data_IF_480494795518
#
_entry.id   IF_480494795518
#
_cell.length_a   1.000
_cell.length_b   1.000
_cell.length_c   1.000
_cell.angle_alpha   90.00
_cell.angle_beta   90.00
_cell.angle_gamma   90.00
#
_symmetry.space_group_name_H-M   'P 1'
#
loop_
_entity.id
_entity.type
_entity.pdbx_description
1 polymer ?
#
# COMPACT_ATOMS: atom_id res chain seq x y z
N UNK A 1 2.57 -5.38 6.58
CA UNK A 1 3.79 -4.68 5.65
C UNK A 1 3.52 -4.59 3.90
N UNK A 2 4.07 -3.73 3.36
CA UNK A 2 3.94 -3.93 2.10
C UNK A 2 4.64 -3.73 1.24
N UNK A 3 5.09 -4.73 0.14
CA UNK A 3 6.38 -5.23 -0.27
C UNK A 3 6.16 -4.64 -2.03
N UNK A 4 7.44 -4.28 -2.25
CA UNK A 4 7.42 -4.13 -3.59
C UNK A 4 8.34 -5.02 -4.48
N UNK A 5 8.45 -5.61 -5.10
CA UNK A 5 9.17 -6.57 -5.92
C UNK A 5 9.78 -5.81 -7.60
N UNK A 6 10.69 -5.07 -7.55
CA UNK A 6 11.42 -4.54 -8.71
C UNK A 6 12.48 -5.49 -9.64
N UNK A 7 12.08 -6.01 -11.17
CA UNK A 7 12.68 -6.64 -11.69
C UNK A 7 13.49 -5.59 -12.74
N UNK A 8 14.88 -5.77 -12.20
CA UNK A 8 15.80 -4.67 -13.48
C UNK A 8 16.51 -5.77 -13.84
N UNK A 9 15.93 -5.62 -15.05
CA UNK A 9 16.33 -6.06 -16.30
C UNK A 9 18.02 -5.84 -17.40
N UNK A 10 17.96 -4.14 -17.20
CA UNK A 10 19.24 -3.89 -17.18
C UNK A 10 20.26 -3.17 -16.00
N UNK A 11 19.92 -3.41 -14.85
CA UNK A 11 20.97 -2.58 -13.59
C UNK A 11 21.84 -3.53 -13.38
N UNK A 12 23.31 -3.12 -13.45
CA UNK A 12 24.37 -3.77 -13.74
C UNK A 12 24.27 -4.38 -12.12
N UNK A 13 25.01 -5.89 -12.30
CA UNK A 13 24.86 -6.47 -11.43
C UNK A 13 26.63 -5.89 -10.40
N UNK A 14 27.18 -4.99 -10.81
CA UNK A 14 29.03 -4.56 -10.02
C UNK A 14 28.83 -3.39 -10.02
N UNK A 15 29.60 -2.96 -9.04
CA UNK A 15 29.65 -1.53 -9.09
C UNK A 15 30.31 -0.62 -10.11
N UNK A 16 30.61 -1.02 -11.14
CA UNK A 16 31.40 0.04 -11.86
C UNK A 16 30.85 1.39 -12.76
N UNK A 17 29.20 1.46 -12.61
CA UNK A 17 28.89 2.23 -13.14
C UNK A 17 28.77 3.95 -12.30
N UNK A 18 28.79 4.66 -13.53
CA UNK A 18 28.87 6.16 -13.10
C UNK A 18 27.32 6.89 -12.53
N UNK A 19 27.74 7.85 -11.74
CA UNK A 19 26.54 8.05 -10.66
C UNK A 19 26.22 9.95 -11.60
N UNK A 20 27.35 10.11 -12.64
CA UNK A 20 26.66 10.98 -13.45
C UNK A 20 26.11 10.73 -14.71
N UNK A 21 25.92 9.27 -15.21
CA UNK A 21 24.58 8.68 -16.10
C UNK A 21 23.65 7.75 -15.51
N UNK A 22 22.69 7.90 -15.05
CA UNK A 22 22.15 7.16 -14.14
C UNK A 22 21.24 6.13 -15.31
N UNK A 23 20.63 6.97 -15.84
CA UNK A 23 19.77 6.30 -17.09
C UNK A 23 20.20 6.03 -18.45
N UNK A 24 21.64 6.07 -18.80
CA UNK A 24 22.26 5.51 -19.73
C UNK A 24 23.08 4.63 -19.52
N UNK A 25 24.59 4.55 -19.25
CA UNK A 25 25.60 3.54 -18.83
C UNK A 25 25.13 3.08 -17.80
N UNK A 26 24.66 2.84 -16.56
CA UNK A 26 24.19 2.87 -15.43
C UNK A 26 22.79 1.63 -15.72
N UNK A 27 21.86 1.49 -16.73
CA UNK A 27 21.09 0.17 -16.86
C UNK A 27 19.76 1.08 -16.16
N UNK A 28 19.17 2.41 -16.84
CA UNK A 28 18.20 2.71 -15.49
C UNK A 28 18.09 2.31 -14.41
N UNK A 29 19.38 2.93 -13.55
CA UNK A 29 19.03 2.80 -12.07
C UNK A 29 18.27 4.27 -11.84
N UNK A 30 17.83 5.11 -12.44
CA UNK A 30 17.58 6.36 -12.20
C UNK A 30 16.10 5.75 -12.36
N UNK A 31 15.11 4.87 -12.61
CA UNK A 31 13.69 3.87 -12.54
C UNK A 31 13.25 3.59 -11.06
N UNK A 32 14.94 2.86 -10.78
CA UNK A 32 15.07 1.85 -9.68
C UNK A 32 14.88 2.83 -8.08
N UNK A 33 15.97 4.17 -8.71
CA UNK A 33 15.79 5.16 -7.46
C UNK A 33 14.70 5.74 -7.20
N UNK A 34 13.80 6.12 -8.54
CA UNK A 34 12.16 6.78 -8.66
C UNK A 34 11.88 5.71 -7.56
N UNK A 35 11.75 4.07 -8.14
CA UNK A 35 10.39 3.76 -7.47
C UNK A 35 11.07 3.44 -6.16
N UNK A 36 12.50 3.88 -5.32
CA UNK A 36 12.75 3.30 -4.20
C UNK A 36 11.95 4.85 -3.58
N UNK A 37 12.13 5.79 -4.45
CA UNK A 37 11.58 7.06 -3.36
C UNK A 37 10.21 7.16 -3.18
N UNK A 38 9.51 6.80 -4.41
CA UNK A 38 8.33 6.57 -4.42
C UNK A 38 7.35 5.73 -3.48
N UNK A 39 8.19 4.54 -2.70
CA UNK A 39 8.02 3.71 -2.04
C UNK A 39 7.90 4.14 -0.83
N UNK A 40 9.23 4.76 0.22
CA UNK A 40 9.58 5.17 1.52
C UNK A 40 8.89 6.53 1.43
N UNK A 41 9.54 7.64 1.15
CA UNK A 41 9.16 8.95 1.01
C UNK A 41 7.85 9.78 1.66
N UNK A 42 7.79 9.95 3.04
CA UNK A 42 6.13 10.82 2.89
C UNK A 42 6.99 12.72 2.99
N UNK A 43 6.17 12.97 3.25
CA UNK A 43 6.53 14.88 3.25
C UNK A 43 7.51 15.05 4.34
N UNK A 44 7.37 14.40 5.63
CA UNK A 44 8.79 14.52 6.83
C UNK A 44 8.78 13.14 7.19
N UNK A 45 8.60 12.03 6.89
CA UNK A 45 9.24 10.92 7.71
C UNK A 45 9.04 9.66 6.25
N UNK A 46 9.29 8.56 6.87
CA UNK A 46 9.98 7.48 6.41
C UNK A 46 8.61 5.95 6.09
N UNK A 47 7.74 5.75 5.07
CA UNK A 47 6.99 4.31 5.15
C UNK A 47 7.49 2.93 6.30
N UNK A 48 7.44 2.98 7.63
CA UNK A 48 8.49 1.77 8.12
C UNK A 48 7.65 0.62 8.04
N UNK A 49 6.63 0.38 7.23
CA UNK A 49 5.51 -0.80 6.80
C UNK A 49 6.23 -1.04 5.59
N UNK A 50 7.20 -1.09 5.24
CA UNK A 50 7.45 -1.12 3.82
C UNK A 50 9.00 -1.80 3.17
N UNK A 51 8.84 -2.70 2.62
CA UNK A 51 10.12 -3.31 1.75
C UNK A 51 10.18 -3.43 0.73
N UNK A 52 11.39 -2.99 0.04
CA UNK A 52 11.42 -2.87 -1.81
C UNK A 52 12.51 -4.22 -1.60
N UNK A 53 12.37 -4.89 -2.48
CA UNK A 53 13.46 -6.37 -3.52
C UNK A 53 13.89 -5.53 -4.56
N UNK A 54 14.72 -5.34 -4.98
CA UNK A 54 15.20 -4.88 -6.59
C UNK A 54 16.38 -6.22 -6.93
N UNK A 55 15.43 -7.39 -7.81
CA UNK A 55 15.95 -8.24 -8.38
C UNK A 55 16.81 -7.82 -9.40
N UNK A 56 18.34 -7.43 -9.67
CA UNK A 56 18.99 -7.15 -11.07
C UNK A 56 19.28 -8.33 -11.57
N UNK A 57 19.28 -8.55 -12.85
CA UNK A 57 19.53 -9.24 -14.26
C UNK A 57 19.02 -10.86 -13.22
N UNK A 58 17.81 -10.96 -12.77
CA UNK A 58 17.75 -12.31 -11.87
C UNK A 58 18.65 -12.95 -11.31
N UNK A 59 20.13 -12.12 -10.84
CA UNK A 59 21.46 -12.72 -9.85
C UNK A 59 21.45 -11.99 -8.61
N UNK A 60 21.41 -10.72 -8.52
CA UNK A 60 21.42 -9.92 -7.70
C UNK A 60 19.96 -9.11 -6.69
N UNK A 61 20.22 -9.80 -5.30
CA UNK A 61 19.10 -8.95 -4.63
C UNK A 61 19.36 -8.27 -3.87
N UNK A 62 19.14 -6.58 -4.11
CA UNK A 62 19.20 -5.67 -2.91
C UNK A 62 18.12 -4.99 -2.07
N UNK A 63 17.83 -5.95 -1.09
CA UNK A 63 16.53 -5.34 -0.09
C UNK A 63 16.91 -4.02 0.79
N UNK A 64 15.80 -3.30 0.78
CA UNK A 64 15.68 -2.26 1.57
C UNK A 64 14.30 -2.31 2.27
N UNK A 65 14.86 -2.17 4.06
CA UNK A 65 13.71 -2.86 5.24
C UNK A 65 13.13 -1.11 5.77
N UNK A 66 12.21 -0.40 5.12
CA UNK A 66 11.47 0.72 5.80
C UNK A 66 11.92 1.10 6.99
N UNK A 67 11.51 0.28 8.02
CA UNK A 67 11.52 0.29 9.35
C UNK A 67 13.11 0.60 9.80
N UNK A 68 13.75 0.15 9.49
CA UNK A 68 15.45 -0.04 9.39
C UNK A 68 16.69 0.61 8.44
N UNK A 69 15.99 1.83 7.86
CA UNK A 69 16.92 2.80 6.72
C UNK A 69 16.92 3.67 7.86
N UNK A 70 18.07 4.30 7.43
CA UNK A 70 18.73 5.54 7.80
C UNK A 70 19.68 6.20 6.82
N UNK A 71 19.78 7.57 6.47
CA UNK A 71 20.41 8.16 5.65
C UNK A 71 19.81 7.82 4.06
N UNK A 72 18.81 7.50 3.68
CA UNK A 72 18.15 7.77 2.49
C UNK A 72 17.66 9.03 2.21
N UNK A 73 18.11 9.97 1.09
CA UNK A 73 17.48 11.30 0.61
C UNK A 73 16.56 10.45 -0.66
N UNK A 74 15.75 12.14 -0.79
CA UNK A 74 14.66 11.62 -1.73
C UNK A 74 15.59 11.89 -3.28
N UNK A 75 16.70 12.47 -2.87
CA UNK A 75 17.37 12.78 -5.14
C UNK A 75 17.80 11.51 -5.74
N UNK A 76 17.86 11.16 -6.71
CA UNK A 76 18.43 9.84 -7.97
C UNK A 76 19.16 9.64 -7.11
N UNK A 77 20.08 10.62 -7.31
CA UNK A 77 21.84 10.58 -7.35
C UNK A 77 22.42 9.62 -5.79
N UNK A 78 21.96 10.41 -4.52
CA UNK A 78 22.76 9.83 -3.47
C UNK A 78 21.74 8.07 -3.09
N UNK A 79 20.65 8.36 -3.61
CA UNK A 79 20.25 6.59 -3.41
C UNK A 79 20.95 5.92 -4.44
N UNK A 80 21.17 6.21 -5.96
CA UNK A 80 22.11 5.08 -6.52
C UNK A 80 23.54 4.56 -5.97
N UNK A 81 23.75 6.35 -5.32
CA UNK A 81 25.52 5.93 -4.27
C UNK A 81 25.26 4.10 -3.52
N UNK A 82 23.64 4.69 -3.12
CA UNK A 82 23.67 3.58 -1.72
C UNK A 82 23.45 2.02 -2.39
N UNK A 83 23.05 1.91 -3.99
CA UNK A 83 22.61 1.23 -4.65
C UNK A 83 24.16 0.36 -4.70
N UNK A 84 24.89 1.54 -5.40
CA UNK A 84 26.08 1.13 -5.81
C UNK A 84 27.21 0.26 -4.76
N UNK A 85 27.23 1.04 -3.10
CA UNK A 85 27.58 0.57 -2.31
C UNK A 85 27.12 -0.57 -1.66
N UNK A 86 26.13 -1.24 -1.73
CA UNK A 86 25.41 -2.51 -1.57
C UNK A 86 26.01 -3.62 -2.42
N UNK A 87 26.18 -3.14 -3.76
CA UNK A 87 26.55 -4.36 -4.99
C UNK A 87 28.46 -4.21 -4.45
N UNK A 88 29.03 -3.29 -3.60
CA UNK A 88 30.78 -3.21 -3.15
C UNK A 88 30.97 -4.23 -1.85
N UNK A 89 29.35 -4.54 -1.56
CA UNK A 89 29.76 -5.37 -0.42
C UNK A 89 28.74 -6.95 -0.34
N UNK A 90 28.81 -7.31 -2.06
CA UNK A 90 27.69 -8.46 -2.33
C UNK A 90 28.94 -9.69 -2.05
N UNK A 91 28.49 -10.65 -1.11
CA UNK A 91 29.70 -11.59 -1.22
C UNK A 91 28.94 -13.07 -1.20
N UNK A 92 29.08 -14.14 -0.75
CA UNK A 92 28.59 -15.64 -0.60
C UNK A 92 27.28 -15.09 -0.10
N UNK A 93 27.05 -15.10 1.16
CA UNK A 93 26.01 -14.67 2.62
C UNK A 93 25.62 -13.49 2.06
N UNK A 94 24.60 -13.06 2.52
CA UNK A 94 23.45 -12.07 2.74
C UNK A 94 24.66 -11.12 3.84
N UNK A 95 24.74 -9.78 3.04
CA UNK A 95 25.78 -8.90 4.09
C UNK A 95 24.83 -7.18 3.93
N UNK A 96 24.56 -7.04 5.32
CA UNK A 96 24.06 -5.71 5.09
C UNK A 96 25.04 -4.59 4.11
N UNK A 97 24.87 -3.69 3.62
CA UNK A 97 25.60 -2.77 3.26
C UNK A 97 25.52 -1.02 4.19
N UNK A 98 24.52 -1.13 4.45
CA UNK A 98 24.05 0.32 5.08
C UNK A 98 22.98 -0.08 6.13
N UNK A 99 22.63 0.55 7.05
CA UNK A 99 20.92 0.30 7.86
C UNK A 99 20.17 0.38 7.05
N UNK A 100 19.38 -1.03 7.62
CA UNK A 100 18.39 -1.22 6.45
C UNK A 100 18.33 -1.80 4.77
N UNK A 101 19.71 -1.77 4.49
CA UNK A 101 19.92 -2.34 2.98
C UNK A 101 20.83 -3.30 3.21
N UNK A 102 20.05 -4.65 2.42
CA UNK A 102 20.67 -6.02 2.32
C UNK A 102 21.18 -6.19 0.90
N UNK A 103 22.43 -7.10 0.74
CA UNK A 103 22.71 -7.37 -0.48
C UNK A 103 23.12 -8.94 -0.43
N UNK A 104 22.53 -9.59 -1.38
CA UNK A 104 22.35 -11.12 -1.73
C UNK A 104 22.28 -11.85 -3.16
N UNK A 105 23.40 -12.91 -3.53
CA UNK A 105 22.99 -13.82 -4.23
C UNK A 105 21.14 -14.14 -4.27
N UNK A 106 20.75 -13.76 -5.10
CA UNK A 106 19.16 -14.69 -5.51
C UNK A 106 18.66 -14.53 -6.97
N UNK A 107 17.91 -15.51 -7.17
CA UNK A 107 17.07 -15.07 -8.08
C UNK A 107 15.61 -15.10 -8.27
N UNK A 108 14.79 -15.08 -8.75
CA UNK A 108 13.15 -14.65 -9.05
C UNK A 108 12.55 -15.89 -7.94
N UNK A 109 12.69 -17.07 -8.09
CA UNK A 109 12.27 -18.17 -7.67
C UNK A 109 12.59 -18.05 -6.14
N UNK A 110 13.82 -18.06 -6.08
CA UNK A 110 14.24 -18.04 -4.76
C UNK A 110 13.70 -16.75 -3.69
N UNK A 111 13.51 -15.69 -4.73
CA UNK A 111 12.59 -14.66 -4.50
C UNK A 111 11.26 -15.12 -3.62
N UNK A 112 10.66 -15.69 -4.86
CA UNK A 112 9.26 -15.77 -4.15
C UNK A 112 9.22 -16.79 -3.24
N UNK A 113 9.74 -17.99 -3.19
CA UNK A 113 9.89 -18.83 -1.92
C UNK A 113 10.06 -18.11 -1.13
N UNK A 114 11.35 -17.02 -0.77
CA UNK A 114 11.14 -16.09 0.82
C UNK A 114 9.91 -15.36 0.95
N UNK A 115 9.21 -14.72 -0.42
CA UNK A 115 8.18 -14.10 0.33
C UNK A 115 6.92 -15.33 0.82
N UNK A 116 7.07 -16.40 -0.04
CA UNK A 116 5.99 -17.21 0.71
C UNK A 116 5.98 -17.90 2.32
N UNK A 117 7.36 -17.65 2.62
CA UNK A 117 7.86 -18.37 3.92
C UNK A 117 7.72 -17.32 4.76
N UNK A 118 7.41 -16.29 4.10
CA UNK A 118 7.07 -14.62 5.33
C UNK A 118 5.43 -14.83 5.60
N UNK A 119 5.18 -15.64 4.60
CA UNK A 119 3.20 -15.37 4.40
C UNK A 119 3.31 -14.15 3.74
N UNK A 120 3.62 -13.74 3.07
CA UNK A 120 3.02 -12.69 1.84
C UNK A 120 2.78 -13.05 1.08
N UNK A 121 1.41 -12.19 0.34
CA UNK A 121 0.79 -12.11 -0.92
C UNK A 121 1.09 -11.67 -2.00
N UNK A 122 1.67 -12.49 -2.91
CA UNK A 122 2.82 -11.94 -4.40
C UNK A 122 1.62 -11.60 -5.25
N UNK A 123 1.39 -10.93 -6.26
CA UNK A 123 0.85 -9.68 -7.01
C UNK A 123 1.36 -9.72 -8.09
N UNK A 124 1.08 -9.36 -9.76
CA UNK A 124 2.21 -8.91 -10.53
C UNK A 124 0.93 -7.59 -10.58
N UNK A 125 1.91 -6.16 -10.88
CA UNK A 125 0.79 -5.42 -11.35
C UNK A 125 1.45 -5.23 -13.03
N UNK A 126 0.06 -5.53 -13.41
CA UNK A 126 -0.10 -5.42 -15.31
C UNK A 126 -1.56 -4.92 -16.08
N UNK A 127 -0.87 -4.22 -16.58
CA UNK A 127 -2.19 -3.29 -17.34
C UNK A 127 -3.47 -3.90 -18.25
N UNK A 128 -3.21 -6.17 -18.44
CA UNK A 128 -4.11 -6.54 -18.85
C UNK A 128 -4.76 -7.26 -17.44
N UNK A 129 -3.89 -7.38 -16.21
CA UNK A 129 -5.09 -7.62 -14.79
C UNK A 129 -5.90 -6.99 -15.10
N UNK A 130 -6.87 -7.74 -13.94
CA UNK A 130 -7.79 -7.14 -13.19
C UNK A 130 -8.08 -6.08 -12.51
N UNK A 131 -8.75 -5.02 -12.76
CA UNK A 131 -9.20 -3.91 -12.42
C UNK A 131 -9.09 -3.70 -10.89
N UNK A 132 -7.74 -3.12 -10.45
CA UNK A 132 -7.79 -2.69 -8.67
C UNK A 132 -9.07 -2.50 -7.62
N UNK A 133 -9.79 -1.79 -8.48
CA UNK A 133 -11.11 -1.28 -7.66
C UNK A 133 -11.81 -2.14 -7.64
N UNK A 134 -11.96 -3.30 -8.77
CA UNK A 134 -12.14 -4.23 -8.31
C UNK A 134 -12.22 -5.91 -7.31
N UNK A 135 -10.69 -5.56 -7.29
CA UNK A 135 -9.87 -6.41 -6.81
C UNK A 135 -9.48 -6.65 -4.97
N UNK A 136 -9.84 -6.85 -4.21
CA UNK A 136 -9.76 -7.40 -2.86
C UNK A 136 -7.76 -7.59 -2.40
N UNK A 137 -7.01 -6.75 -2.07
CA UNK A 137 -5.59 -6.55 -1.77
C UNK A 137 -5.59 -7.40 -0.59
N UNK A 138 -5.17 -8.66 -0.60
CA UNK A 138 -4.39 -9.40 0.46
C UNK A 138 -4.00 -8.14 2.31
N UNK A 139 -3.68 -8.80 3.21
CA UNK A 139 -2.77 -8.19 4.18
C UNK A 139 -1.48 -9.20 3.30
N UNK A 140 -0.43 -8.23 3.95
CA UNK A 140 0.89 -8.61 3.65
C UNK A 140 1.24 -8.83 2.00
N UNK A 141 0.70 -7.82 1.22
CA UNK A 141 0.90 -7.68 -0.32
C UNK A 141 2.65 -7.81 -0.58
N UNK A 142 2.96 -8.36 -1.60
CA UNK A 142 3.48 -8.19 -2.22
C UNK A 142 4.13 -7.77 -4.01
N UNK A 143 4.07 -6.40 -4.38
CA UNK A 143 3.78 -6.40 -5.69
C UNK A 143 4.80 -6.15 -6.34
N UNK A 144 4.95 -7.52 -7.76
CA UNK A 144 5.54 -7.52 -8.50
C UNK A 144 5.56 -6.37 -9.67
N UNK A 145 6.69 -5.70 -10.07
CA UNK A 145 7.14 -4.47 -10.94
C UNK A 145 8.01 -5.11 -11.63
N UNK A 146 7.74 -4.83 -12.73
CA UNK A 146 9.04 -4.70 -14.10
C UNK A 146 9.11 -3.21 -14.16
N UNK A 147 10.78 -3.25 -14.66
CA UNK A 147 11.48 -1.31 -15.03
C UNK A 147 11.18 -0.63 -16.17
N UNK A 148 11.14 -1.18 -17.20
CA UNK A 148 11.21 -0.36 -18.34
C UNK A 148 10.78 -0.83 -19.55
N UNK A 149 11.19 -2.27 -19.28
CA UNK A 149 10.75 -3.42 -20.24
C UNK A 149 9.33 -4.26 -19.79
N UNK A 150 8.95 -4.76 -20.68
CA UNK A 150 8.07 -6.10 -20.34
C UNK A 150 8.77 -7.03 -19.26
N UNK A 151 8.15 -7.69 -18.71
CA UNK A 151 8.47 -9.12 -17.73
C UNK A 151 9.19 -10.02 -19.41
N UNK A 152 10.69 -10.50 -18.95
CA UNK A 152 11.10 -11.52 -19.68
C UNK A 152 10.44 -12.60 -19.74
N UNK A 153 10.44 -13.66 -20.94
CA UNK A 153 9.97 -14.82 -21.00
C UNK A 153 9.90 -16.09 -19.76
N UNK A 154 11.83 -15.79 -18.91
CA UNK A 154 11.92 -16.65 -17.51
C UNK A 154 10.56 -15.76 -16.47
N UNK A 155 10.85 -14.49 -16.28
CA UNK A 155 9.81 -13.81 -15.75
C UNK A 155 8.25 -14.51 -15.59
N UNK A 156 7.37 -14.07 -16.73
CA UNK A 156 6.25 -14.45 -17.19
C UNK A 156 6.09 -16.10 -16.64
N UNK A 157 7.25 -16.98 -16.96
CA UNK A 157 6.84 -18.31 -16.67
C UNK A 157 6.77 -18.58 -14.97
N UNK A 158 7.41 -17.93 -14.30
CA UNK A 158 8.06 -17.66 -12.35
C UNK A 158 6.42 -17.33 -12.16
N UNK A 159 6.21 -16.34 -12.87
CA UNK A 159 4.94 -15.88 -12.32
C UNK A 159 3.70 -15.93 -12.75
N UNK A 160 3.51 -16.74 -13.80
CA UNK A 160 2.24 -17.12 -14.37
C UNK A 160 0.75 -17.36 -13.69
N UNK A 161 1.03 -18.45 -12.17
CA UNK A 161 0.09 -18.72 -11.43
C UNK A 161 -0.32 -17.27 -10.51
N UNK A 162 0.53 -16.22 -10.24
CA UNK A 162 0.38 -15.22 -9.71
C UNK A 162 -1.10 -14.45 -10.25
N UNK A 163 -1.80 -13.84 -8.56
CA UNK A 163 -2.89 -12.37 -9.39
C UNK A 163 -2.20 -11.64 -10.17
N UNK A 164 -2.85 -11.46 -11.29
CA UNK A 164 -2.70 -9.76 -12.15
C UNK A 164 -3.90 -8.98 -11.65
N UNK A 165 -3.06 -7.65 -11.30
CA UNK A 165 -3.71 -6.66 -11.03
C UNK A 165 -3.76 -5.23 -11.95
N UNK A 166 -4.63 -4.62 -12.20
CA UNK A 166 -4.50 -3.15 -13.63
C UNK A 166 -4.58 -2.29 -12.41
N UNK A 167 -3.85 -1.46 -12.69
CA UNK A 167 -3.52 0.78 -12.23
C UNK A 167 -4.57 1.06 -13.39
N UNK A 168 -4.90 0.57 -14.35
CA UNK A 168 -5.63 1.28 -15.78
C UNK A 168 -4.87 0.80 -17.07
N UNK A 169 -5.49 1.20 -18.60
CA UNK A 169 -5.34 1.02 -19.50
C UNK A 169 -3.92 1.65 -19.90
N UNK A 170 -3.60 2.57 -19.42
CA UNK A 170 -2.21 3.46 -19.52
C UNK A 170 -0.68 3.17 -18.95
N UNK A 171 0.29 2.31 -19.55
CA UNK A 171 1.06 1.86 -18.90
C UNK A 171 2.16 3.14 -18.19
N UNK A 172 2.17 2.72 -16.79
CA UNK A 172 2.72 3.61 -15.83
C UNK A 172 3.99 3.22 -15.46
N UNK A 173 5.20 4.20 -15.28
CA UNK A 173 6.21 4.19 -14.76
C UNK A 173 6.49 3.13 -13.28
N UNK A 174 7.17 2.79 -12.62
CA UNK A 174 6.96 1.70 -11.72
C UNK A 174 6.97 2.79 -10.33
N UNK A 175 7.16 4.07 -10.59
CA UNK A 175 7.42 4.67 -9.04
C UNK A 175 5.58 5.45 -8.52
N UNK A 176 5.28 5.51 -10.73
CA UNK A 176 3.49 5.82 -10.46
C UNK A 176 2.62 4.85 -10.12
N UNK A 177 3.11 3.09 -10.22
CA UNK A 177 2.72 2.84 -9.97
C UNK A 177 2.33 2.16 -8.17
N UNK A 178 3.68 2.88 -7.35
CA UNK A 178 4.04 1.97 -6.28
C UNK A 178 3.21 3.44 -5.56
N UNK A 179 3.00 5.21 -5.82
CA UNK A 179 2.77 5.91 -5.62
C UNK A 179 0.89 5.60 -5.30
N UNK A 180 0.33 5.06 -6.44
CA UNK A 180 -1.01 4.49 -7.14
C UNK A 180 -1.24 3.96 -6.20
N UNK A 181 -0.79 2.88 -5.49
CA UNK A 181 -0.88 2.13 -4.77
C UNK A 181 -0.99 2.13 -3.29
N UNK A 182 0.16 2.69 -2.98
CA UNK A 182 0.40 3.74 -1.71
C UNK A 182 -1.18 4.46 -1.25
N UNK A 183 -1.19 4.97 -2.01
CA UNK A 183 -2.76 6.01 -2.04
C UNK A 183 -4.08 5.21 -1.99
N UNK A 184 -4.06 3.81 -2.13
CA UNK A 184 -4.78 2.89 -2.25
C UNK A 184 -5.35 2.59 -1.15
N UNK A 185 -3.88 1.73 -0.53
CA UNK A 185 -3.52 1.14 0.89
C UNK A 185 -3.69 2.44 1.70
N UNK A 186 -3.47 3.32 2.23
CA UNK A 186 -3.77 4.28 2.72
C UNK A 186 -5.11 4.26 2.76
N UNK A 187 -5.74 4.43 1.68
CA UNK A 187 -7.52 4.65 1.87
C UNK A 187 -7.91 3.43 2.67
N UNK A 188 -7.82 2.17 2.04
CA UNK A 188 -8.13 1.18 2.85
C UNK A 188 -7.99 0.91 3.91
N UNK A 189 -6.76 1.43 4.75
CA UNK A 189 -6.40 1.34 6.18
C UNK A 189 -7.24 2.27 6.88
N UNK A 190 -7.67 3.49 6.32
CA UNK A 190 -8.18 4.75 6.66
C UNK A 190 -10.17 3.98 6.62
N UNK A 191 -10.16 3.15 5.78
CA UNK A 191 -11.38 3.09 6.28
C UNK A 191 -11.91 1.73 6.77
N UNK A 192 -10.93 0.93 7.59
CA UNK A 192 -10.45 0.21 8.53
C UNK A 192 -10.80 0.14 10.09
N UNK A 193 -10.18 1.71 9.75
CA UNK A 193 -9.85 2.59 11.05
C UNK A 193 -10.89 2.59 12.44
N UNK A 194 -10.90 2.50 13.43
CA UNK A 194 -12.06 3.01 14.53
C UNK A 194 -13.26 3.92 13.77
N UNK A 195 -14.07 3.73 14.27
CA UNK A 195 -15.51 4.10 13.43
C UNK A 195 -15.59 5.82 14.37
N UNK A 196 -15.80 6.63 14.02
CA UNK A 196 -16.29 7.80 14.76
C UNK A 196 -17.86 7.78 15.37
N UNK A 197 -18.00 8.36 15.93
CA UNK A 197 -19.36 8.39 17.00
C UNK A 197 -19.96 10.16 16.17
N UNK A 198 -20.81 9.40 14.78
CA UNK A 198 -21.40 10.79 14.06
C UNK A 198 -22.22 11.67 14.59
N UNK A 199 -23.92 10.99 15.38
CA UNK A 199 -24.71 10.87 15.82
C UNK A 199 -25.19 10.34 16.41
N UNK A 200 -26.35 10.59 17.29
CA UNK A 200 -27.30 10.06 18.23
C UNK A 200 -28.62 9.73 17.97
N UNK A 201 -29.18 8.77 17.89
CA UNK A 201 -30.77 8.76 17.46
C UNK A 201 -31.73 8.13 18.81
N UNK A 202 -32.68 8.56 18.61
CA UNK A 202 -34.08 7.17 19.76
C UNK A 202 -34.38 7.17 18.54
N UNK A 203 -34.71 5.67 18.38
CA UNK A 203 -35.45 4.61 17.76
C UNK A 203 -34.91 4.30 16.11
N UNK A 204 -35.01 2.82 15.98
CA UNK A 204 -34.31 2.33 14.78
C UNK A 204 -35.10 2.82 13.76
N UNK A 205 -35.99 3.54 13.11
CA UNK A 205 -36.75 4.06 11.73
C UNK A 205 -36.08 5.41 11.67
N UNK A 206 -35.53 6.07 12.90
CA UNK A 206 -35.07 7.58 12.57
C UNK A 206 -33.81 7.00 12.02
N UNK A 207 -32.89 6.17 12.86
CA UNK A 207 -31.28 6.06 12.40
C UNK A 207 -31.51 5.27 11.14
N UNK A 208 -32.63 4.47 10.17
CA UNK A 208 -32.24 4.25 9.64
C UNK A 208 -32.14 4.85 8.07
N UNK A 209 -33.47 6.02 8.26
CA UNK A 209 -33.51 7.30 7.81
C UNK A 209 -32.35 8.04 7.40
N UNK A 210 -31.77 8.35 8.19
CA UNK A 210 -30.52 8.66 8.49
C UNK A 210 -29.43 8.31 7.68
N UNK A 211 -29.16 6.92 8.02
CA UNK A 211 -28.31 5.92 7.22
C UNK A 211 -28.74 5.94 5.86
N UNK A 212 -30.03 5.80 5.41
CA UNK A 212 -30.17 5.79 4.08
C UNK A 212 -29.97 7.43 3.47
N UNK A 213 -29.98 8.51 3.68
CA UNK A 213 -29.70 9.60 3.64
C UNK A 213 -27.79 9.83 3.13
N UNK A 214 -27.10 9.10 4.30
CA UNK A 214 -25.96 9.50 4.35
C UNK A 214 -25.30 8.16 3.37
N UNK A 215 -25.87 7.13 2.82
CA UNK A 215 -25.70 6.19 1.86
C UNK A 215 -25.98 6.68 0.44
N UNK A 216 -27.05 7.67 0.31
CA UNK A 216 -27.04 8.54 -0.91
C UNK A 216 -25.67 9.45 -1.29
N UNK A 217 -25.17 9.90 -0.09
CA UNK A 217 -24.08 10.16 -0.27
C UNK A 217 -22.62 9.79 -0.09
N UNK A 218 -22.39 8.38 -0.67
CA UNK A 218 -21.38 7.44 -0.69
C UNK A 218 -20.52 7.75 1.00
N UNK A 219 -21.26 7.68 1.91
CA UNK A 219 -21.00 7.82 3.23
C UNK A 219 -21.47 6.57 3.93
N UNK A 220 -20.53 5.17 4.23
CA UNK A 220 -20.94 4.49 5.20
C UNK A 220 -21.41 4.70 6.15
N UNK A 221 -22.81 4.20 6.74
CA UNK A 221 -22.88 4.40 8.50
C UNK A 221 -22.98 2.95 9.05
N UNK A 222 -22.49 2.77 10.15
CA UNK A 222 -22.45 1.50 11.16
C UNK A 222 -23.18 1.85 12.27
N UNK A 223 -24.41 1.55 12.74
CA UNK A 223 -25.80 1.28 13.42
C UNK A 223 -24.90 0.76 14.34
N UNK A 224 -25.24 1.31 15.98
CA UNK A 224 -24.58 0.59 17.06
C UNK A 224 -25.43 0.70 17.73
N UNK A 225 -26.22 -0.21 18.76
CA UNK A 225 -27.41 0.18 19.68
C UNK A 225 -26.49 -0.65 20.54
N UNK A 226 -26.70 0.11 21.68
CA UNK A 226 -26.51 -0.21 23.39
C UNK A 226 -27.60 -0.92 24.10
N UNK A 227 -27.75 -2.07 24.14
CA UNK A 227 -29.06 -2.98 24.87
C UNK A 227 -29.40 -4.10 23.92
N UNK A 228 -29.40 -5.18 24.26
CA UNK A 228 -29.94 -6.49 23.10
C UNK A 228 -32.03 -6.31 24.30
N UNK A 229 -32.56 -6.76 23.18
CA UNK A 229 -34.31 -6.44 23.27
C UNK A 229 -34.58 -7.03 24.53
N UNK A 230 -33.69 -7.70 24.82
CA UNK A 230 -34.53 -9.37 26.19
C UNK A 230 -34.21 -8.69 27.14
N UNK A 231 -33.52 -7.80 27.78
CA UNK A 231 -33.15 -7.54 29.06
C UNK A 231 -33.55 -5.62 29.41
N UNK A 232 -34.54 -5.39 29.47
CA UNK A 232 -35.27 -4.80 30.21
C UNK A 232 -36.95 -3.72 29.78
N UNK A 233 -37.90 -4.26 30.44
CA UNK A 233 -39.10 -3.64 30.56
C UNK A 233 -38.97 -2.42 31.30
N UNK A 234 -39.42 -0.83 30.88
CA UNK A 234 -39.68 0.22 31.36
C UNK A 234 -38.11 1.07 31.11
N UNK A 235 -38.43 1.34 29.84
CA UNK A 235 -38.09 2.89 29.53
C UNK A 235 -39.64 3.52 28.78
N UNK A 236 -39.66 4.71 29.20
CA UNK A 236 -41.55 4.93 28.91
C UNK A 236 -41.77 5.03 27.58
N UNK A 237 -40.47 5.35 26.13
CA UNK A 237 -41.47 5.09 25.40
C UNK A 237 -41.01 4.10 24.28
N UNK A 238 -40.25 3.37 24.90
CA UNK A 238 -39.63 1.56 24.27
C UNK A 238 -38.65 1.89 22.85
N UNK A 239 -38.00 3.10 22.59
CA UNK A 239 -36.81 3.42 21.71
C UNK A 239 -35.58 3.13 22.48
N UNK A 240 -34.54 2.33 21.42
CA UNK A 240 -33.23 2.32 21.95
C UNK A 240 -32.23 3.37 21.71
N UNK A 241 -31.22 3.94 22.31
CA UNK A 241 -30.78 4.90 21.48
C UNK A 241 -29.89 4.17 20.68
N UNK A 242 -30.13 4.81 19.51
CA UNK A 242 -29.17 4.21 17.90
C UNK A 242 -27.96 5.23 18.37
N UNK A 243 -26.02 4.52 17.93
CA UNK A 243 -25.17 5.43 17.50
C UNK A 243 -24.89 4.83 15.98
N UNK A 244 -24.71 6.18 15.17
CA UNK A 244 -24.66 6.40 14.03
C UNK A 244 -22.69 6.59 13.83
N UNK A 245 -22.06 5.45 13.63
CA UNK A 245 -20.74 5.27 13.67
C UNK A 245 -20.53 5.67 12.21
N UNK A 246 -19.68 6.62 11.93
CA UNK A 246 -18.55 6.95 10.71
C UNK A 246 -17.58 6.89 10.38
N UNK A 247 -16.81 6.56 9.14
CA UNK A 247 -15.48 7.25 9.40
C UNK A 247 -14.95 8.42 9.52
N UNK A 248 -13.92 8.54 10.42
CA UNK A 248 -13.10 9.70 10.57
C UNK A 248 -13.24 10.66 9.35
N UNK A 249 -13.05 10.68 8.32
CA UNK A 249 -13.10 11.72 7.39
C UNK A 249 -13.88 11.91 7.35
N UNK A 250 -15.83 10.92 7.07
CA UNK A 250 -16.38 11.22 6.37
C UNK A 250 -17.48 12.13 7.51
N UNK A 251 -16.78 12.20 8.96
CA UNK A 251 -17.63 12.81 10.27
C UNK A 251 -17.91 13.93 9.93
N UNK A 252 -17.17 15.07 9.33
CA UNK A 252 -17.25 16.33 8.82
C UNK A 252 -18.56 16.82 7.96
N UNK A 253 -18.89 15.84 6.56
CA UNK A 253 -19.30 15.76 5.68
C UNK A 253 -20.88 15.54 6.13
N UNK A 254 -20.71 14.47 7.08
CA UNK A 254 -21.98 13.46 7.76
C UNK A 254 -22.79 14.37 8.60
N UNK A 255 -22.04 14.88 9.66
CA UNK A 255 -22.43 16.08 10.48
C UNK A 255 -23.38 17.07 9.13
N UNK A 256 -22.49 17.73 8.76
CA UNK A 256 -23.21 19.33 7.45
C UNK A 256 -24.49 18.34 7.12
N UNK A 257 -24.54 17.13 6.31
CA UNK A 257 -25.78 16.65 5.66
C UNK A 257 -26.97 16.19 6.55
N UNK A 258 -26.48 15.57 7.56
CA UNK A 258 -27.72 15.55 8.76
C UNK A 258 -28.06 17.16 9.70
N UNK A 259 -27.39 17.94 9.57
CA UNK A 259 -28.09 18.94 10.36
C UNK A 259 -28.36 19.85 9.13
N UNK A 260 -28.51 19.64 7.61
CA UNK A 260 -29.25 20.38 6.98
C UNK A 260 -30.88 19.74 6.52
N UNK A 261 -30.54 18.52 6.86
CA UNK A 261 -32.10 17.44 6.53
C UNK A 261 -32.61 16.67 7.84
N UNK A 262 -31.81 17.28 9.12
CA UNK A 262 -32.45 16.70 10.50
C UNK A 262 -32.25 18.05 11.62
N UNK A 263 -33.37 18.39 11.98
CA UNK A 263 -33.02 19.37 13.05
C UNK A 263 -32.16 18.52 14.35
N UNK A 264 -31.42 19.49 15.18
CA UNK A 264 -30.33 18.87 15.73
C UNK A 264 -31.10 18.30 17.02
N UNK A 265 -30.65 17.58 17.82
CA UNK A 265 -31.62 16.65 18.84
C UNK A 265 -31.18 17.51 20.26
N UNK A 266 -32.68 17.79 20.36
CA UNK A 266 -33.07 18.15 22.33
C UNK A 266 -32.32 17.76 22.63
N UNK A 267 -31.07 18.68 23.13
CA UNK A 267 -29.70 17.90 24.26
C UNK A 267 -30.59 18.51 25.64
N UNK A 268 -31.72 17.26 26.28
CA UNK A 268 -31.85 17.20 27.84
C UNK A 268 -31.25 16.05 27.85
#
# INVERSE_FOLDING_TARGET
MRRFVLLAHKAPVVPDFTLNDLPGSAGRIDVLCRAIGAAFFLSHDLRRDVEVDILLQDQVQIRLVGERLKRLNPDERSTAALIKHALEKLGEEEAQSTPGIFVSRRTLPEMLDRLYQLGAHPIVLHEDGAPIEATSIPNDPAFFLSDHQDFSPSDEEVLADLPRISLGETPLHTSQCITIVHYLLDRQQEDEGDLVLCHKVWGEPKAQLIKGLLADFNIPVNMVTQVPASILPMTVDGLSEVRLMVRPRDLARAREIIADYFEEPSAE
#
